data_IF_136341567437
#
_entry.id   IF_136341567437
#
_cell.length_a   1.000
_cell.length_b   1.000
_cell.length_c   1.000
_cell.angle_alpha   90.00
_cell.angle_beta   90.00
_cell.angle_gamma   90.00
#
_symmetry.space_group_name_H-M   'P 1'
#
loop_
_entity.id
_entity.type
_entity.pdbx_description
1 polymer ?
#
# COMPACT_ATOMS: atom_id res chain seq x y z
N UNK A 1 9.07 -8.16 20.83
CA UNK A 1 9.60 -7.93 19.30
C UNK A 1 8.47 -7.20 18.18
N UNK A 2 8.90 -6.09 17.86
CA UNK A 2 7.68 -5.55 17.21
C UNK A 2 7.05 -5.99 16.10
N UNK A 3 5.82 -6.04 16.26
CA UNK A 3 4.97 -6.75 14.93
C UNK A 3 5.17 -5.45 13.42
N UNK A 4 5.94 -5.96 12.78
CA UNK A 4 6.07 -5.23 11.64
C UNK A 4 4.69 -4.70 11.18
N UNK A 5 4.48 -3.43 10.72
CA UNK A 5 2.95 -2.78 10.51
C UNK A 5 2.26 -3.21 9.25
N UNK A 6 2.13 -4.34 9.60
CA UNK A 6 1.14 -5.60 8.42
C UNK A 6 -0.19 -4.82 8.32
N UNK A 7 -0.83 -4.62 7.18
CA UNK A 7 -1.89 -4.49 7.29
C UNK A 7 -2.86 -5.76 7.41
N UNK A 8 -3.56 -5.57 7.96
CA UNK A 8 -3.85 -6.95 8.46
C UNK A 8 -4.86 -7.55 7.16
N UNK A 9 -5.48 -6.59 6.58
CA UNK A 9 -6.73 -7.42 5.50
C UNK A 9 -6.89 -6.36 4.57
N UNK A 10 -6.48 -6.44 3.05
CA UNK A 10 -6.63 -5.47 2.15
C UNK A 10 -7.79 -6.33 1.13
N UNK A 11 -8.91 -5.75 0.49
CA UNK A 11 -9.62 -5.88 -0.17
C UNK A 11 -8.95 -5.65 -1.40
N UNK A 12 -8.66 -4.45 -1.97
CA UNK A 12 -8.29 -4.29 -3.10
C UNK A 12 -7.97 -5.43 -4.13
N UNK A 13 -8.16 -6.27 -4.22
CA UNK A 13 -7.45 -7.06 -5.38
C UNK A 13 -6.95 -6.72 -7.06
N UNK A 14 -7.27 -5.47 -7.29
CA UNK A 14 -6.35 -5.11 -8.45
C UNK A 14 -5.06 -4.64 -7.80
N UNK A 15 -4.98 -4.20 -6.40
CA UNK A 15 -3.74 -3.26 -5.85
C UNK A 15 -1.98 -4.68 -6.11
N UNK A 16 -1.32 -4.38 -7.06
CA UNK A 16 -0.05 -4.81 -6.98
C UNK A 16 0.71 -5.53 -6.01
N UNK A 17 0.40 -4.94 -4.96
CA UNK A 17 0.82 -5.15 -3.67
C UNK A 17 -0.41 -6.82 -2.54
N UNK A 18 -1.69 -6.79 -3.03
CA UNK A 18 -2.62 -7.57 -2.79
C UNK A 18 -1.87 -8.81 -2.78
N UNK A 19 -2.21 -9.99 -2.22
CA UNK A 19 -1.66 -11.44 -2.20
C UNK A 19 -2.99 -12.09 -1.30
N UNK A 20 -3.91 -12.68 -1.50
CA UNK A 20 -4.79 -13.46 -0.79
C UNK A 20 -5.63 -12.68 0.28
N UNK A 21 -5.98 -11.33 0.25
CA UNK A 21 -6.77 -10.72 1.18
C UNK A 21 -5.50 -9.85 1.87
N UNK A 22 -4.02 -10.03 1.84
CA UNK A 22 -3.54 -9.21 2.79
C UNK A 22 -2.72 -8.30 1.29
N UNK A 23 -2.20 -7.13 2.11
CA UNK A 23 -1.27 -6.19 0.90
C UNK A 23 0.08 -6.19 1.91
N UNK A 24 0.84 -6.45 0.90
CA UNK A 24 2.69 -6.96 1.29
C UNK A 24 3.81 -5.46 0.89
N UNK A 25 2.95 -4.38 1.04
CA UNK A 25 4.07 -2.83 0.55
C UNK A 25 4.70 -2.83 1.86
N UNK A 26 5.69 -3.34 1.46
CA UNK A 26 7.26 -2.98 2.35
C UNK A 26 6.82 -1.57 3.20
N UNK A 27 6.65 -0.81 2.19
CA UNK A 27 7.12 0.79 3.09
C UNK A 27 5.37 1.35 1.91
N UNK A 28 4.99 2.45 2.97
CA UNK A 28 4.31 3.44 2.45
C UNK A 28 4.70 4.22 1.86
N UNK A 29 4.51 4.72 0.43
CA UNK A 29 4.87 5.35 -0.81
C UNK A 29 4.23 6.91 -0.24
N UNK A 30 5.26 7.98 -0.06
CA UNK A 30 4.07 9.27 0.34
C UNK A 30 4.72 9.82 -1.07
N UNK A 31 4.21 10.94 -1.53
CA UNK A 31 4.59 12.23 -2.55
C UNK A 31 4.01 13.21 -1.80
N UNK A 32 5.09 14.80 -2.32
CA UNK A 32 4.00 15.59 -2.04
C UNK A 32 3.53 16.02 -3.26
N UNK A 33 2.76 16.87 -3.31
CA UNK A 33 1.39 17.41 -3.83
C UNK A 33 1.51 18.59 -3.25
N UNK A 34 2.05 19.43 -4.01
CA UNK A 34 1.72 21.08 -3.98
C UNK A 34 2.22 21.92 -2.57
N UNK A 35 0.66 21.70 -1.58
CA UNK A 35 0.28 21.78 -0.17
C UNK A 35 0.65 20.72 0.60
N UNK A 36 0.15 19.78 0.16
CA UNK A 36 -0.44 18.65 1.07
C UNK A 36 1.02 16.90 0.74
N UNK A 37 0.73 16.54 1.61
CA UNK A 37 1.16 14.61 1.23
C UNK A 37 0.07 13.57 0.61
N UNK A 38 0.46 13.34 -0.57
CA UNK A 38 -0.42 12.15 -1.07
C UNK A 38 0.08 10.93 -0.49
N UNK A 39 -0.48 9.66 0.01
CA UNK A 39 -0.44 8.53 0.05
C UNK A 39 -0.71 7.92 -1.36
N UNK A 40 0.79 7.76 -2.16
CA UNK A 40 0.63 7.13 -3.21
C UNK A 40 1.53 5.14 -2.93
N UNK A 41 0.71 4.61 -1.87
CA UNK A 41 1.22 3.32 -1.42
C UNK A 41 0.51 2.75 -3.13
N UNK A 42 -0.45 3.04 -3.18
CA UNK A 42 -1.89 2.00 -3.63
C UNK A 42 -0.82 1.84 -5.20
N UNK A 43 -0.67 0.62 -6.08
CA UNK A 43 -0.45 0.67 -7.44
C UNK A 43 -1.42 -0.52 -7.94
N UNK A 44 -2.00 0.06 -9.41
CA UNK A 44 -2.90 -0.84 -9.82
C UNK A 44 -1.55 -2.16 -10.62
N UNK A 45 -2.39 -3.08 -10.90
CA UNK A 45 -1.16 -4.80 -11.52
C UNK A 45 -0.90 -4.18 -13.11
N UNK A 46 -2.04 -3.32 -13.03
CA UNK A 46 -2.02 -3.01 -14.98
C UNK A 46 -1.11 -2.18 -15.44
N UNK A 47 -0.16 -1.00 -14.42
CA UNK A 47 0.19 -0.12 -14.55
C UNK A 47 1.51 -0.42 -14.51
#
# INVERSE_FOLDING_TARGET
MAENNIIATCHVNDCSFWQNEHCLAQKIQVDVMQDHADCMTYKKESE
#
